data_IF_037207175218
#
_entry.id   IF_037207175218
#
_cell.length_a   1.000
_cell.length_b   1.000
_cell.length_c   1.000
_cell.angle_alpha   90.00
_cell.angle_beta   90.00
_cell.angle_gamma   90.00
#
_symmetry.space_group_name_H-M   'P 1'
#
loop_
_entity.id
_entity.type
_entity.pdbx_description
1 polymer ?
#
# COMPACT_ATOMS: atom_id res chain seq x y z
N UNK A 1 1.11 23.39 -7.42
CA UNK A 1 2.24 23.42 -6.85
C UNK A 1 1.80 24.03 -5.59
N UNK A 2 1.44 25.49 -5.01
CA UNK A 2 0.63 25.07 -3.76
C UNK A 2 -0.26 24.34 -3.06
N UNK A 3 -1.22 23.67 -3.71
CA UNK A 3 -2.00 22.75 -3.56
C UNK A 3 -1.00 21.40 -2.91
N UNK A 4 -0.06 21.14 -4.42
CA UNK A 4 0.70 20.09 -3.71
C UNK A 4 1.64 19.98 -2.72
N UNK A 5 2.10 20.86 -2.58
CA UNK A 5 3.00 21.40 -1.16
C UNK A 5 2.34 21.44 -0.02
N UNK A 6 1.20 21.73 0.28
CA UNK A 6 -0.20 21.56 1.31
C UNK A 6 -0.57 20.32 1.79
N UNK A 7 -0.44 19.31 0.33
CA UNK A 7 -0.85 18.04 0.86
C UNK A 7 0.14 17.23 1.57
N UNK A 8 1.47 17.51 0.68
CA UNK A 8 3.19 16.85 1.37
C UNK A 8 2.89 17.53 2.75
N UNK A 9 2.97 18.98 3.51
CA UNK A 9 2.91 19.66 4.36
C UNK A 9 2.11 18.49 5.50
N UNK A 10 0.79 18.45 5.04
CA UNK A 10 -0.29 17.67 5.57
C UNK A 10 -0.15 16.27 6.34
N UNK A 11 0.33 15.83 5.16
CA UNK A 11 1.06 14.19 5.23
C UNK A 11 2.12 14.08 6.13
N UNK A 12 2.96 15.02 6.06
CA UNK A 12 4.35 14.95 7.38
C UNK A 12 3.71 15.51 8.51
N UNK A 13 3.10 16.06 8.63
CA UNK A 13 2.31 16.56 9.78
C UNK A 13 1.04 15.72 10.26
N UNK A 14 0.83 14.41 9.70
CA UNK A 14 0.00 13.16 10.32
C UNK A 14 0.47 11.89 10.13
N UNK A 15 1.76 12.05 9.32
CA UNK A 15 2.65 10.46 9.49
C UNK A 15 4.00 11.39 8.39
N UNK A 16 5.01 10.64 9.69
CA UNK A 16 6.31 10.72 9.04
C UNK A 16 6.48 10.08 7.90
N UNK A 17 6.01 8.36 7.10
CA UNK A 17 6.45 7.75 5.94
C UNK A 17 5.62 8.81 5.34
N UNK A 18 4.51 9.33 5.09
CA UNK A 18 4.65 10.43 4.45
C UNK A 18 5.82 10.79 2.96
N UNK A 19 6.92 10.71 3.94
CA UNK A 19 8.00 11.22 3.00
C UNK A 19 8.18 9.61 2.18
N UNK A 20 7.97 8.57 2.04
CA UNK A 20 7.84 6.88 1.36
C UNK A 20 6.80 7.17 0.05
N UNK A 21 6.00 7.76 0.32
CA UNK A 21 5.00 8.70 -0.86
C UNK A 21 5.78 9.75 -1.75
N UNK A 22 5.92 10.64 -0.92
CA UNK A 22 6.74 11.74 -1.73
C UNK A 22 7.88 11.06 -2.46
N UNK A 23 8.66 10.10 -2.27
CA UNK A 23 9.87 9.59 -3.09
C UNK A 23 9.41 8.61 -3.68
N UNK A 24 8.21 7.88 -3.78
CA UNK A 24 7.87 7.31 -4.99
C UNK A 24 7.06 8.07 -6.20
N UNK A 25 6.05 9.48 -5.74
CA UNK A 25 6.20 10.14 -6.61
C UNK A 25 7.52 10.99 -7.44
N UNK A 26 8.01 11.03 -6.55
CA UNK A 26 9.44 11.34 -7.23
C UNK A 26 9.86 11.23 -8.01
N UNK A 27 10.18 9.23 -8.01
CA UNK A 27 10.71 8.36 -9.34
C UNK A 27 9.86 8.44 -10.22
N UNK A 28 8.29 8.58 -9.88
CA UNK A 28 7.41 8.25 -10.92
C UNK A 28 7.53 9.47 -11.67
N UNK A 29 7.73 10.27 -11.45
CA UNK A 29 7.81 11.51 -11.95
C UNK A 29 9.16 11.82 -13.25
N UNK A 30 10.46 11.60 -12.35
CA UNK A 30 11.62 11.44 -13.26
C UNK A 30 11.34 10.69 -13.93
N UNK A 31 10.83 9.24 -14.02
CA UNK A 31 10.47 8.50 -15.19
C UNK A 31 9.89 8.69 -16.14
N UNK A 32 8.88 9.26 -15.71
CA UNK A 32 7.84 10.10 -16.95
C UNK A 32 8.37 11.00 -17.92
N UNK A 33 9.02 11.98 -16.81
CA UNK A 33 10.01 12.89 -17.60
C UNK A 33 11.30 12.46 -18.58
N UNK A 34 11.33 11.38 -18.27
CA UNK A 34 12.71 10.98 -19.05
C UNK A 34 13.75 11.51 -18.73
N UNK A 35 14.08 11.30 -16.88
CA UNK A 35 15.26 12.01 -16.72
C UNK A 35 15.62 13.55 -17.25
N UNK A 36 14.83 14.18 -17.91
CA UNK A 36 15.03 15.52 -18.20
C UNK A 36 14.25 16.24 -17.00
N UNK A 37 15.03 17.88 -16.87
CA UNK A 37 14.69 18.61 -15.97
C UNK A 37 13.56 19.43 -16.58
N UNK A 38 12.12 19.17 -16.62
CA UNK A 38 11.07 20.14 -17.00
C UNK A 38 10.61 20.78 -15.87
N UNK A 39 9.55 21.63 -15.94
CA UNK A 39 9.25 23.18 -15.03
C UNK A 39 8.11 22.11 -14.14
N UNK A 40 7.93 20.85 -14.30
CA UNK A 40 7.17 19.58 -13.53
C UNK A 40 8.22 19.01 -12.14
N UNK A 41 9.16 18.49 -12.90
CA UNK A 41 10.19 18.04 -11.76
C UNK A 41 10.42 19.72 -10.45
N UNK A 42 10.87 20.61 -11.76
CA UNK A 42 11.44 21.56 -10.34
C UNK A 42 10.34 22.25 -10.10
N UNK A 43 8.82 22.01 -10.47
CA UNK A 43 8.09 22.45 -9.09
C UNK A 43 7.84 21.62 -8.05
N UNK A 44 7.62 20.44 -8.40
CA UNK A 44 7.78 19.12 -7.41
C UNK A 44 8.67 19.36 -6.61
N UNK A 45 10.16 19.59 -6.79
CA UNK A 45 11.27 19.66 -5.78
C UNK A 45 11.07 21.06 -4.78
N UNK A 46 10.57 22.30 -5.76
CA UNK A 46 10.19 23.27 -4.85
C UNK A 46 9.01 22.95 -3.83
N UNK A 47 8.34 21.89 -4.25
CA UNK A 47 6.99 21.78 -3.46
C UNK A 47 7.66 21.16 -2.20
N UNK A 48 8.60 20.28 -2.25
CA UNK A 48 9.23 19.26 -1.48
C UNK A 48 10.26 19.86 -0.26
N UNK A 49 10.50 20.98 -1.05
CA UNK A 49 11.61 22.07 -0.20
C UNK A 49 10.50 22.57 0.65
N UNK A 50 9.41 23.36 -0.27
CA UNK A 50 8.54 23.90 0.77
C UNK A 50 8.06 23.30 1.82
N UNK A 51 7.54 22.39 1.53
CA UNK A 51 7.01 20.98 2.73
C UNK A 51 7.88 20.88 3.70
N UNK A 52 9.48 20.59 3.48
CA UNK A 52 10.61 20.40 4.89
C UNK A 52 10.52 21.09 5.40
N UNK A 53 11.01 22.91 4.80
CA UNK A 53 10.87 24.09 5.70
C UNK A 53 9.64 24.16 6.10
N UNK A 54 8.54 23.95 6.49
CA UNK A 54 7.33 24.19 6.84
C UNK A 54 6.90 23.18 7.65
N UNK A 55 7.89 21.71 7.85
CA UNK A 55 8.02 20.84 8.90
C UNK A 55 9.00 20.95 9.63
N UNK A 56 10.00 21.68 9.31
CA UNK A 56 11.48 21.85 10.18
C UNK A 56 11.26 22.11 11.44
N UNK A 57 10.22 23.42 12.53
CA UNK A 57 10.48 23.31 13.39
C UNK A 57 10.32 21.49 14.24
N UNK A 58 9.30 20.39 13.66
CA UNK A 58 9.13 19.25 14.39
C UNK A 58 10.46 18.43 14.55
N UNK A 59 11.39 18.97 13.18
CA UNK A 59 12.54 18.07 12.52
C UNK A 59 13.59 18.28 13.83
N UNK A 60 13.26 19.94 14.23
CA UNK A 60 13.91 20.00 15.33
C UNK A 60 13.94 19.68 16.71
N UNK A 61 12.65 19.71 16.86
CA UNK A 61 11.80 19.24 17.90
C UNK A 61 12.52 17.65 18.52
N UNK A 62 12.25 16.99 17.22
CA UNK A 62 12.85 15.57 17.59
C UNK A 62 14.35 15.07 17.22
N UNK A 63 15.02 15.78 16.65
CA UNK A 63 16.11 16.03 16.92
C UNK A 63 16.91 16.20 18.16
N UNK A 64 16.22 17.36 19.22
CA UNK A 64 16.78 17.84 20.20
C UNK A 64 16.17 16.72 21.15
N UNK A 65 15.24 15.83 21.22
CA UNK A 65 14.90 15.29 21.67
C UNK A 65 14.73 13.56 21.48
N UNK A 66 16.00 13.69 20.79
CA UNK A 66 16.40 11.83 20.36
C UNK A 66 16.15 10.89 21.07
N UNK A 67 16.86 11.00 22.70
CA UNK A 67 16.06 9.89 23.55
C UNK A 67 14.98 9.62 23.83
N UNK A 68 13.84 10.79 23.87
CA UNK A 68 12.35 10.45 23.93
C UNK A 68 12.07 9.55 22.91
N UNK A 69 12.23 10.15 21.01
CA UNK A 69 12.08 9.42 20.01
C UNK A 69 12.36 8.23 19.96
N UNK A 70 14.21 7.55 20.42
CA UNK A 70 14.00 6.21 20.58
C UNK A 70 12.88 5.32 21.80
N UNK A 71 12.82 6.14 22.86
CA UNK A 71 11.99 5.49 23.27
C UNK A 71 10.75 5.20 23.15
N UNK A 72 9.77 5.88 22.24
CA UNK A 72 8.56 6.39 21.21
C UNK A 72 8.60 4.66 20.45
N UNK A 73 9.95 4.80 19.95
CA UNK A 73 10.04 3.34 18.55
C UNK A 73 11.02 2.15 19.37
N UNK A 74 10.76 2.17 21.09
CA UNK A 74 11.63 1.25 21.17
C UNK A 74 10.76 -0.30 20.98
N UNK A 75 9.73 -0.04 20.72
CA UNK A 75 8.64 -1.30 20.26
C UNK A 75 8.82 -1.63 19.03
N UNK A 76 9.62 -0.98 18.28
CA UNK A 76 10.23 -1.51 16.66
C UNK A 76 11.39 -2.10 16.44
N UNK A 77 12.41 -1.77 18.05
CA UNK A 77 13.40 -2.73 17.46
C UNK A 77 13.57 -4.24 18.51
N UNK A 78 12.30 -4.59 17.94
CA UNK A 78 11.64 -5.88 18.42
C UNK A 78 13.21 -6.75 17.54
N UNK A 79 13.66 -7.44 18.09
CA UNK A 79 14.71 -8.84 17.65
C UNK A 79 14.12 -9.52 16.59
N UNK A 80 12.76 -9.29 16.21
CA UNK A 80 12.27 -10.33 14.69
C UNK A 80 12.79 -10.33 13.63
N UNK A 81 13.11 -11.77 13.26
CA UNK A 81 13.84 -12.24 12.29
C UNK A 81 13.22 -11.23 11.02
N UNK A 82 14.25 -11.11 9.80
CA UNK A 82 13.52 -10.28 8.48
C UNK A 82 12.49 -11.51 8.26
N UNK A 83 12.41 -12.22 8.52
CA UNK A 83 11.72 -13.68 8.00
C UNK A 83 10.56 -13.45 8.36
N UNK A 84 10.05 -13.25 9.82
CA UNK A 84 9.13 -12.83 10.52
C UNK A 84 8.34 -11.71 10.20
N UNK A 85 9.31 -10.69 10.28
CA UNK A 85 8.61 -9.53 9.69
C UNK A 85 7.92 -9.78 7.69
N UNK A 86 8.70 -10.18 7.26
CA UNK A 86 8.23 -10.74 5.72
C UNK A 86 7.18 -11.93 5.50
N UNK A 87 6.82 -12.41 6.80
CA UNK A 87 5.14 -13.47 6.92
C UNK A 87 4.36 -12.43 7.06
N UNK A 88 4.54 -11.69 8.08
CA UNK A 88 3.54 -10.57 8.69
C UNK A 88 2.88 -9.47 7.38
N UNK A 89 4.22 -9.12 6.89
CA UNK A 89 4.01 -8.39 5.58
C UNK A 89 3.27 -8.91 4.25
N UNK A 90 3.26 -10.42 3.77
CA UNK A 90 2.66 -11.12 3.42
C UNK A 90 1.29 -11.38 3.93
N UNK A 91 1.32 -11.45 4.85
CA UNK A 91 -0.55 -12.42 5.31
C UNK A 91 -0.68 -10.61 5.91
N UNK A 92 -0.60 -9.29 6.06
CA UNK A 92 -1.00 -8.12 5.94
C UNK A 92 -1.54 -7.49 4.73
N UNK A 93 -0.70 -8.06 3.55
CA UNK A 93 -1.01 -8.08 2.28
C UNK A 93 -2.52 -8.38 2.26
N UNK A 94 -2.75 -9.72 2.88
CA UNK A 94 -3.80 -10.63 1.57
C UNK A 94 -5.09 -9.82 3.20
N UNK A 95 -4.79 -9.89 4.53
CA UNK A 95 -5.83 -9.20 4.97
C UNK A 95 -6.35 -7.94 4.90
N UNK A 96 -5.39 -7.47 4.05
CA UNK A 96 -6.26 -5.49 3.38
C UNK A 96 -6.35 -5.87 2.10
N UNK A 97 -7.41 -7.28 2.03
CA UNK A 97 -8.49 -7.56 0.85
C UNK A 97 -8.92 -8.25 1.29
N UNK A 98 -8.79 -9.29 2.13
CA UNK A 98 -10.08 -10.09 2.94
C UNK A 98 -9.74 -10.43 4.08
N UNK A 99 -10.27 -9.94 5.23
CA UNK A 99 -10.37 -10.46 6.55
C UNK A 99 -10.23 -11.32 6.83
N UNK A 100 -9.65 -12.15 6.86
CA UNK A 100 -9.61 -13.97 7.38
C UNK A 100 -9.67 -14.27 8.68
N UNK A 101 -9.92 -13.19 10.23
CA UNK A 101 -9.91 -13.57 10.86
C UNK A 101 -11.29 -13.48 11.40
N UNK A 102 -12.45 -12.81 10.68
CA UNK A 102 -13.73 -12.24 10.99
C UNK A 102 -14.16 -13.78 11.70
N UNK A 103 -14.48 -14.60 10.98
CA UNK A 103 -14.84 -16.27 11.60
C UNK A 103 -14.91 -16.47 13.24
N UNK A 104 -13.34 -15.80 13.45
CA UNK A 104 -13.06 -16.50 14.85
C UNK A 104 -13.75 -14.75 15.96
N UNK A 105 -14.35 -13.91 15.88
CA UNK A 105 -14.78 -12.57 15.95
C UNK A 105 -16.11 -12.98 16.21
N UNK A 106 -16.71 -13.32 15.06
CA UNK A 106 -18.13 -13.62 15.29
C UNK A 106 -18.85 -14.79 15.57
N UNK A 107 -18.22 -16.09 15.40
CA UNK A 107 -18.32 -17.30 15.76
C UNK A 107 -17.40 -17.73 16.56
N UNK A 108 -16.82 -17.25 17.98
CA UNK A 108 -16.11 -18.29 19.16
C UNK A 108 -16.14 -19.28 19.21
N UNK A 109 -17.25 -19.93 19.29
CA UNK A 109 -17.53 -21.51 19.84
C UNK A 109 -17.37 -22.15 18.12
N UNK A 110 -17.52 -21.45 17.05
CA UNK A 110 -16.79 -22.49 15.98
C UNK A 110 -15.55 -22.48 15.96
N UNK A 111 -14.91 -23.92 16.77
CA UNK A 111 -13.92 -24.03 16.46
C UNK A 111 -13.63 -24.86 15.50
N UNK A 112 -13.35 -24.66 14.00
CA UNK A 112 -12.94 -25.20 13.55
C UNK A 112 -11.24 -25.35 12.84
N UNK A 113 -10.30 -26.07 13.72
CA UNK A 113 -9.04 -26.00 13.70
C UNK A 113 -8.49 -26.26 12.57
N UNK A 114 -9.35 -26.93 11.48
CA UNK A 114 -8.61 -27.23 10.45
C UNK A 114 -9.74 -26.28 8.89
N UNK A 115 -10.45 -26.17 9.58
CA UNK A 115 -10.92 -24.77 7.87
C UNK A 115 -9.98 -23.61 7.78
N UNK A 116 -9.16 -23.65 7.66
CA UNK A 116 -7.76 -22.68 7.42
C UNK A 116 -7.96 -21.49 6.06
N UNK A 117 -9.31 -21.73 5.80
CA UNK A 117 -9.54 -20.81 4.55
C UNK A 117 -8.69 -20.04 4.10
N UNK A 118 -7.79 -19.09 4.53
CA UNK A 118 -6.91 -18.38 4.19
C UNK A 118 -5.52 -19.49 3.20
N UNK A 119 -5.55 -20.51 3.75
CA UNK A 119 -4.59 -21.71 3.24
C UNK A 119 -5.23 -21.41 1.48
N UNK A 120 -5.89 -22.04 1.12
CA UNK A 120 -6.84 -22.23 -0.11
C UNK A 120 -6.75 -21.04 -1.30
N UNK A 121 -7.36 -19.81 -0.16
CA UNK A 121 -7.82 -18.19 -0.60
C UNK A 121 -6.59 -17.60 -0.89
N UNK A 122 -5.26 -17.47 -0.01
CA UNK A 122 -4.28 -16.96 -0.30
C UNK A 122 -3.52 -16.80 -1.50
N UNK A 123 -3.13 -18.32 -2.46
CA UNK A 123 -2.91 -18.46 -3.56
C UNK A 123 -3.80 -17.75 -4.23
N UNK A 124 -5.28 -17.87 -4.60
CA UNK A 124 -6.34 -17.61 -5.52
C UNK A 124 -5.95 -15.85 -5.49
N UNK A 125 -5.69 -15.31 -4.45
CA UNK A 125 -6.03 -13.66 -4.12
C UNK A 125 -4.23 -13.68 -4.55
N UNK A 126 -3.03 -14.26 -4.28
CA UNK A 126 -1.91 -13.99 -5.10
C UNK A 126 -1.88 -13.78 -6.75
N UNK A 127 -2.96 -15.20 -6.98
CA UNK A 127 -2.82 -15.10 -8.37
C UNK A 127 -3.69 -13.78 -9.22
N UNK A 128 -4.87 -13.30 -8.43
CA UNK A 128 -5.66 -12.35 -8.98
C UNK A 128 -4.99 -10.89 -8.86
N UNK A 129 -4.14 -10.71 -7.64
CA UNK A 129 -3.54 -9.19 -7.74
C UNK A 129 -2.42 -9.19 -8.58
N UNK A 130 -1.15 -10.63 -9.09
CA UNK A 130 -0.47 -10.93 -9.88
C UNK A 130 -1.38 -10.36 -11.65
N UNK A 131 -1.92 -10.80 -11.92
CA UNK A 131 -2.53 -11.06 -12.67
C UNK A 131 -3.46 -9.07 -13.11
N UNK A 132 -4.16 -8.67 -11.95
CA UNK A 132 -4.50 -7.14 -12.01
C UNK A 132 -3.38 -6.41 -11.97
N UNK A 133 -2.12 -6.41 -11.66
CA UNK A 133 -1.17 -5.26 -12.24
C UNK A 133 -0.66 -6.06 -13.87
N UNK A 134 -0.55 -6.98 -13.68
CA UNK A 134 -0.51 -7.44 -15.17
C UNK A 134 -1.23 -6.61 -16.57
N UNK A 135 -2.49 -6.98 -15.95
CA UNK A 135 -3.50 -6.55 -17.11
C UNK A 135 -3.48 -4.45 -17.20
N UNK A 136 -2.83 -4.21 -16.21
CA UNK A 136 -2.82 -2.95 -15.90
C UNK A 136 -1.87 -2.22 -16.49
N UNK A 137 -0.56 -3.24 -16.73
CA UNK A 137 0.47 -2.51 -17.35
C UNK A 137 0.01 -2.91 -18.89
N UNK A 138 -0.68 -3.90 -19.17
CA UNK A 138 -0.96 -4.21 -20.65
C UNK A 138 -1.80 -3.65 -21.43
N UNK A 139 -2.77 -2.99 -20.31
CA UNK A 139 -4.12 -2.11 -20.95
C UNK A 139 -4.29 -0.40 -20.75
N UNK A 140 -3.16 0.01 -20.05
CA UNK A 140 -3.51 1.50 -19.73
C UNK A 140 -1.66 1.78 -20.44
N UNK A 141 -1.77 3.52 -20.01
CA UNK A 141 -0.25 4.22 -20.54
C UNK A 141 0.32 4.32 -19.01
N UNK A 142 1.53 4.24 -19.55
CA UNK A 142 2.82 4.84 -18.85
C UNK A 142 2.34 5.76 -17.93
N UNK A 143 1.48 6.16 -17.66
CA UNK A 143 1.21 7.02 -16.39
C UNK A 143 0.14 6.72 -15.59
N UNK A 144 -0.25 5.80 -15.85
CA UNK A 144 -1.59 5.00 -15.25
C UNK A 144 -0.52 3.48 -14.36
N UNK A 145 -0.45 2.94 -15.15
CA UNK A 145 0.25 1.88 -14.67
C UNK A 145 2.04 2.02 -13.69
N UNK A 146 2.77 3.05 -14.01
CA UNK A 146 3.71 3.29 -13.84
C UNK A 146 3.33 4.14 -12.18
N UNK A 147 2.38 4.52 -11.70
CA UNK A 147 2.15 5.53 -10.61
C UNK A 147 1.48 4.62 -9.53
N UNK A 148 0.56 3.64 -10.71
CA UNK A 148 0.31 2.53 -9.35
C UNK A 148 0.97 1.52 -9.18
N UNK A 149 2.23 1.61 -9.66
CA UNK A 149 3.33 0.13 -9.47
C UNK A 149 4.20 1.13 -8.61
N UNK A 150 4.64 2.23 -8.39
CA UNK A 150 5.74 2.94 -8.11
C UNK A 150 4.63 3.27 -6.23
N UNK A 151 3.40 3.85 -6.53
CA UNK A 151 3.26 3.36 -5.05
C UNK A 151 3.00 1.67 -4.18
N UNK A 152 2.52 1.07 -4.96
CA UNK A 152 2.96 0.00 -4.76
C UNK A 152 4.07 -0.90 -3.46
N UNK A 153 5.25 -0.53 -4.64
CA UNK A 153 6.32 -1.14 -4.30
C UNK A 153 7.85 -0.43 -4.25
N UNK A 154 7.65 0.86 -4.12
CA UNK A 154 9.01 2.09 -3.65
C UNK A 154 8.27 1.97 -2.03
N UNK A 155 7.60 2.65 -1.59
CA UNK A 155 7.49 2.51 0.16
C UNK A 155 7.89 1.30 0.92
N UNK A 156 6.96 -0.07 0.54
CA UNK A 156 7.64 -1.15 1.20
C UNK A 156 9.09 -1.82 1.06
N UNK A 157 9.89 -1.79 -0.29
CA UNK A 157 11.07 -1.53 -0.74
C UNK A 157 12.21 -0.91 0.10
N UNK A 158 11.32 0.42 0.76
CA UNK A 158 12.21 1.52 1.68
C UNK A 158 12.19 0.98 2.79
N UNK A 159 10.98 0.31 3.18
CA UNK A 159 10.63 0.20 4.31
C UNK A 159 11.34 -1.19 5.08
N UNK A 160 12.07 -2.01 3.67
CA UNK A 160 12.76 -3.67 3.79
C UNK A 160 14.37 -3.23 3.90
N UNK A 161 14.55 -1.96 2.88
CA UNK A 161 15.53 -1.71 3.50
C UNK A 161 16.45 -0.95 4.53
N UNK A 162 15.15 -0.29 5.49
CA UNK A 162 15.38 0.22 6.89
C UNK A 162 15.31 -1.06 7.89
N UNK A 163 14.70 -1.70 7.38
CA UNK A 163 14.48 -2.87 8.53
C UNK A 163 15.47 -3.66 8.85
N UNK A 164 16.82 -3.68 7.21
CA UNK A 164 17.61 -4.57 7.59
C UNK A 164 18.96 -3.70 8.04
N UNK A 165 19.15 -2.47 7.63
CA UNK A 165 20.52 -1.33 8.31
C UNK A 165 20.11 -1.62 9.76
N UNK A 166 18.47 -1.18 9.96
CA UNK A 166 18.41 -0.63 11.60
C UNK A 166 18.33 -1.81 12.46
N UNK A 167 18.04 -3.24 12.37
CA UNK A 167 17.07 -4.35 12.91
C UNK A 167 15.99 -4.01 13.47
N UNK A 168 14.93 -3.48 12.52
CA UNK A 168 13.40 -2.83 13.10
C UNK A 168 12.36 -3.75 12.59
N UNK A 169 11.30 -3.53 13.33
CA UNK A 169 9.96 -4.27 12.79
C UNK A 169 9.02 -3.55 11.71
N UNK A 170 9.34 -2.47 11.78
CA UNK A 170 8.33 -1.76 10.58
C UNK A 170 7.97 -2.76 9.75
N UNK A 171 8.49 -3.25 8.85
CA UNK A 171 7.68 -3.61 8.15
C UNK A 171 6.55 -5.03 8.22
N UNK A 172 6.33 -4.85 9.23
CA UNK A 172 5.22 -6.14 10.04
C UNK A 172 4.10 -5.30 10.50
N UNK A 173 4.29 -3.96 10.28
CA UNK A 173 3.30 -2.87 10.40
C UNK A 173 1.86 -2.70 9.34
N UNK A 174 0.90 -3.10 9.33
CA UNK A 174 -0.05 -2.67 8.43
C UNK A 174 0.04 -1.51 8.01
N UNK A 175 -0.24 -0.51 9.20
CA UNK A 175 0.04 0.74 8.86
C UNK A 175 1.06 1.43 8.09
N UNK A 176 2.15 1.05 8.40
CA UNK A 176 3.21 1.95 7.60
C UNK A 176 2.91 1.17 5.73
N UNK A 177 2.10 0.27 5.70
CA UNK A 177 1.70 0.04 4.20
C UNK A 177 0.38 0.38 3.41
N UNK A 178 -0.05 1.15 3.91
CA UNK A 178 -1.56 1.87 3.44
C UNK A 178 -1.15 2.20 2.15
N UNK A 179 0.28 3.06 1.26
CA UNK A 179 -0.12 2.86 0.15
C UNK A 179 0.60 2.15 -0.98
N UNK A 180 0.72 0.76 -0.07
CA UNK A 180 0.78 -0.36 -0.44
C UNK A 180 -0.45 -1.20 -1.23
N UNK A 181 -1.12 -0.95 -0.18
CA UNK A 181 -2.41 -1.92 0.37
C UNK A 181 -3.46 -1.26 -1.19
N UNK A 182 -3.24 0.13 -0.79
CA UNK A 182 -3.89 0.89 -1.82
C UNK A 182 -3.88 1.20 -2.92
N UNK A 183 -2.52 0.47 -3.53
CA UNK A 183 -1.85 0.58 -4.87
C UNK A 183 -2.49 -0.93 -5.45
N UNK A 184 -2.48 -2.01 -4.67
CA UNK A 184 -3.06 -3.53 -5.23
C UNK A 184 -4.86 -2.79 -5.18
N UNK A 185 -5.56 -2.42 -4.13
CA UNK A 185 -6.87 -2.27 -4.37
C UNK A 185 -7.15 -1.59 -5.36
N UNK A 186 -6.62 -0.54 -5.97
CA UNK A 186 -6.81 0.21 -7.61
C UNK A 186 -6.74 -0.56 -8.30
N UNK A 187 -5.32 -1.36 -8.58
CA UNK A 187 -5.41 -2.50 -9.25
C UNK A 187 -6.32 -3.67 -9.75
N UNK A 188 -6.54 -3.91 -8.43
CA UNK A 188 -7.89 -5.27 -8.63
C UNK A 188 -9.00 -4.08 -9.06
N UNK A 189 -9.51 -3.36 -8.51
CA UNK A 189 -11.09 -2.53 -8.81
C UNK A 189 -10.72 -1.97 -10.06
N UNK A 190 -9.63 -1.39 -10.72
CA UNK A 190 -9.87 -1.32 -12.07
C UNK A 190 -10.15 -2.67 -13.23
N UNK A 191 -9.32 -3.79 -12.82
CA UNK A 191 -9.15 -5.50 -13.62
C UNK A 191 -11.02 -5.44 -13.41
N UNK A 192 -11.85 -5.70 -12.39
CA UNK A 192 -12.77 -5.69 -11.96
C UNK A 192 -14.00 -4.94 -12.58
N UNK A 193 -13.90 -3.62 -13.02
CA UNK A 193 -14.27 -2.43 -13.68
C UNK A 193 -14.53 -2.45 -14.94
N UNK A 194 -13.20 -2.91 -15.46
CA UNK A 194 -12.81 -3.35 -16.89
C UNK A 194 -13.53 -4.37 -17.26
N UNK A 195 -13.30 -5.21 -16.93
CA UNK A 195 -14.18 -6.75 -17.02
C UNK A 195 -15.71 -6.37 -16.87
N UNK A 196 -16.04 -5.81 -16.43
CA UNK A 196 -17.83 -5.64 -16.02
C UNK A 196 -18.49 -4.71 -17.50
N UNK A 197 -17.52 -3.80 -17.74
CA UNK A 197 -17.43 -2.84 -19.15
C UNK A 197 -17.62 -3.41 -20.37
N UNK A 198 -16.65 -4.43 -20.29
CA UNK A 198 -16.58 -5.13 -21.40
C UNK A 198 -18.02 -5.60 -22.12
N UNK A 199 -18.19 -5.45 -23.25
CA UNK A 199 -18.98 -6.53 -23.91
C UNK A 199 -18.57 -7.58 -24.37
N UNK A 200 -18.85 -8.33 -23.01
CA UNK A 200 -18.43 -9.93 -23.67
C UNK A 200 -19.53 -10.63 -24.21
N UNK A 201 -18.73 -11.67 -25.19
CA UNK A 201 -19.77 -12.42 -26.42
C UNK A 201 -20.20 -13.50 -25.47
N UNK A 202 -19.76 -14.27 -24.54
CA UNK A 202 -20.24 -14.86 -23.68
C UNK A 202 -20.40 -14.59 -22.19
N UNK A 203 -21.88 -15.34 -22.22
CA UNK A 203 -23.08 -14.87 -20.88
C UNK A 203 -22.30 -15.87 -19.39
N UNK A 204 -21.33 -16.65 -19.81
CA UNK A 204 -20.66 -17.46 -18.46
C UNK A 204 -19.69 -16.19 -17.83
N UNK A 205 -18.71 -15.74 -19.01
CA UNK A 205 -17.59 -14.61 -18.75
C UNK A 205 -18.47 -13.76 -17.89
N UNK A 206 -19.07 -13.40 -18.53
CA UNK A 206 -20.55 -12.08 -17.79
C UNK A 206 -20.74 -12.43 -16.30
N UNK A 207 -21.26 -13.80 -16.27
CA UNK A 207 -21.67 -14.43 -14.95
C UNK A 207 -20.67 -14.12 -13.76
N UNK A 208 -19.78 -14.66 -14.57
CA UNK A 208 -18.58 -15.26 -13.08
C UNK A 208 -17.86 -13.69 -13.14
N UNK A 209 -17.60 -12.78 -13.62
CA UNK A 209 -17.12 -11.19 -13.33
C UNK A 209 -17.91 -10.65 -12.35
N UNK A 210 -19.18 -10.73 -12.48
CA UNK A 210 -20.45 -10.14 -11.57
C UNK A 210 -20.01 -10.60 -10.33
N UNK A 211 -20.23 -12.23 -10.51
CA UNK A 211 -20.24 -12.82 -8.68
C UNK A 211 -18.92 -12.63 -8.15
N UNK A 212 -17.70 -12.59 -9.25
CA UNK A 212 -16.51 -12.38 -8.29
C UNK A 212 -16.75 -10.88 -7.89
N UNK A 213 -17.39 -10.17 -8.15
CA UNK A 213 -17.17 -8.90 -7.46
C UNK A 213 -18.48 -8.23 -6.44
N UNK A 214 -19.19 -9.13 -6.62
CA UNK A 214 -20.31 -8.92 -5.75
C UNK A 214 -19.62 -9.69 -4.02
N UNK A 215 -19.07 -11.30 -4.56
CA UNK A 215 -18.30 -11.41 -3.25
C UNK A 215 -17.31 -10.80 -2.93
N UNK A 216 -16.24 -10.17 -3.60
CA UNK A 216 -15.58 -8.89 -3.55
C UNK A 216 -15.59 -8.16 -2.26
N UNK A 217 -17.28 -7.32 -2.90
CA UNK A 217 -17.88 -6.17 -2.00
C UNK A 217 -18.40 -6.44 -0.75
N UNK A 218 -19.04 -7.92 -0.70
CA UNK A 218 -19.70 -8.54 0.56
C UNK A 218 -18.34 -8.69 1.64
N UNK A 219 -17.62 -9.40 0.87
CA UNK A 219 -16.45 -9.40 2.13
C UNK A 219 -15.70 -8.55 2.37
N UNK A 220 -15.43 -7.47 1.54
CA UNK A 220 -14.88 -5.94 1.75
C UNK A 220 -15.74 -5.30 3.02
N UNK A 221 -17.40 -5.21 2.65
CA UNK A 221 -18.27 -4.45 3.51
C UNK A 221 -18.38 -5.00 4.73
N UNK A 222 -17.73 -6.09 5.24
CA UNK A 222 -18.00 -6.49 6.37
C UNK A 222 -16.77 -6.34 7.61
N UNK A 223 -15.23 -5.55 6.38
CA UNK A 223 -14.36 -4.88 7.22
C UNK A 223 -14.58 -3.65 7.52
N UNK A 224 -15.57 -2.91 6.78
CA UNK A 224 -15.55 -1.40 7.21
C UNK A 224 -16.71 -1.05 8.44
N UNK A 225 -17.39 -1.92 8.75
CA UNK A 225 -18.52 -2.53 9.91
C UNK A 225 -18.23 -2.19 11.34
N UNK A 226 -16.40 -2.53 11.47
CA UNK A 226 -15.79 -2.32 12.73
C UNK A 226 -14.94 -1.61 12.57
#
# INVERSE_FOLDING_TARGET
>A
MVFYSLSIVLGLYTHLLSILVAIAQGIYLVIIEKFRVSKKIVSYLISCFTAILLFSPWIFTILNHSSGAKAALAWLDKTAKLQENLISFVNNIFNAIIDFWFVYNYFPNLNFPNLRFGIYIKPLLLILMVYSFYFIYRKTSIKIWLFILTLTFVPPLLIVIRDINANSGSLSQARYLIPCYLGISIAIAYLFATQIKNKFRNLWQKKFWYLSTILLISFWDFILCN
#
